data_IF_172502594356
#
_entry.id   IF_172502594356
#
_cell.length_a   1.000
_cell.length_b   1.000
_cell.length_c   1.000
_cell.angle_alpha   90.00
_cell.angle_beta   90.00
_cell.angle_gamma   90.00
#
_symmetry.space_group_name_H-M   'P 1'
#
loop_
_entity.id
_entity.type
_entity.pdbx_description
1 polymer ?
#
# COMPACT_ATOMS: atom_id res chain seq x y z
N UNK A 1 -7.97 34.66 -1.78
CA UNK A 1 -7.02 35.27 -0.83
C UNK A 1 -6.49 34.62 0.18
N UNK A 2 -5.46 34.41 -0.06
CA UNK A 2 -4.05 33.61 0.85
C UNK A 2 -3.95 34.08 2.20
N UNK A 3 -4.24 32.98 3.31
CA UNK A 3 -4.70 33.69 4.76
C UNK A 3 -3.11 34.19 5.05
N UNK A 4 -2.40 35.23 5.58
CA UNK A 4 -1.50 35.56 6.28
C UNK A 4 -0.81 34.58 7.70
N UNK A 5 0.15 34.13 7.49
CA UNK A 5 0.79 33.22 8.55
C UNK A 5 1.23 33.48 9.72
N UNK A 6 0.57 33.17 10.79
CA UNK A 6 0.51 33.33 11.75
C UNK A 6 2.02 33.18 12.37
N UNK A 7 2.77 34.42 13.20
CA UNK A 7 4.36 34.49 13.21
C UNK A 7 4.73 33.15 14.51
N UNK A 8 3.51 33.25 14.87
CA UNK A 8 4.30 32.33 16.34
C UNK A 8 4.69 31.04 15.81
N UNK A 9 3.71 30.63 14.55
CA UNK A 9 4.02 28.99 14.23
C UNK A 9 5.09 28.94 13.00
N UNK A 10 6.30 30.24 13.10
CA UNK A 10 7.28 29.88 11.74
C UNK A 10 8.41 29.24 12.63
N UNK A 11 8.39 29.19 13.83
CA UNK A 11 9.86 28.23 14.24
C UNK A 11 9.48 26.95 14.58
N UNK A 12 7.64 26.48 14.93
CA UNK A 12 7.77 25.32 14.51
C UNK A 12 7.65 24.49 12.75
N UNK A 13 7.29 25.34 12.19
CA UNK A 13 7.37 25.31 10.67
C UNK A 13 8.96 24.74 10.09
N UNK A 14 10.11 25.87 10.51
CA UNK A 14 11.07 25.73 10.40
C UNK A 14 11.98 24.59 11.00
N UNK A 15 11.43 23.93 12.59
CA UNK A 15 12.24 22.85 13.33
C UNK A 15 11.39 21.65 12.56
N UNK A 16 10.50 21.56 11.88
CA UNK A 16 9.71 20.68 10.94
C UNK A 16 10.32 20.06 9.56
N UNK A 17 10.52 21.50 9.20
CA UNK A 17 11.44 21.76 8.04
C UNK A 17 13.12 20.71 7.74
N UNK A 18 13.56 21.18 8.84
CA UNK A 18 14.84 20.54 8.90
C UNK A 18 14.94 19.34 9.52
N UNK A 19 13.68 18.67 10.27
CA UNK A 19 14.07 17.52 11.03
C UNK A 19 13.66 16.83 9.49
N UNK A 20 13.04 17.22 8.49
CA UNK A 20 12.31 16.73 7.45
C UNK A 20 13.59 16.20 6.69
N UNK A 21 14.51 17.77 6.82
CA UNK A 21 15.50 17.61 5.66
C UNK A 21 16.44 16.20 6.56
N UNK A 22 17.04 16.38 7.62
CA UNK A 22 17.64 15.56 8.38
C UNK A 22 16.98 13.99 8.01
N UNK A 23 15.68 13.49 8.18
CA UNK A 23 15.34 12.18 7.96
C UNK A 23 15.64 12.23 6.57
N UNK A 24 15.35 12.69 5.93
CA UNK A 24 15.44 12.27 4.18
C UNK A 24 17.39 11.68 4.02
N UNK A 25 18.35 13.23 4.44
CA UNK A 25 19.14 12.78 4.72
C UNK A 25 19.65 11.28 5.14
N UNK A 26 19.27 10.91 6.24
CA UNK A 26 19.24 9.27 6.30
C UNK A 26 18.54 8.69 5.80
N UNK A 27 17.98 8.83 4.83
CA UNK A 27 17.15 7.91 3.71
C UNK A 27 16.02 7.03 4.52
N UNK A 28 15.80 7.48 5.45
CA UNK A 28 14.57 7.13 6.73
C UNK A 28 13.71 6.89 6.55
N UNK A 29 12.31 5.98 6.07
CA UNK A 29 11.48 6.38 5.69
C UNK A 29 10.35 7.25 6.98
N UNK A 30 9.83 8.41 6.27
CA UNK A 30 8.72 8.73 7.50
C UNK A 30 7.27 8.29 7.08
N UNK A 31 6.93 7.64 8.41
CA UNK A 31 5.67 6.76 8.87
C UNK A 31 4.58 7.31 7.80
N UNK A 32 4.09 8.01 7.15
CA UNK A 32 3.34 8.53 6.12
C UNK A 32 3.62 7.71 4.81
N UNK A 33 5.07 7.44 4.26
CA UNK A 33 6.08 6.78 3.63
C UNK A 33 5.56 4.99 3.83
N UNK A 34 5.39 4.66 4.96
CA UNK A 34 5.35 3.23 5.40
C UNK A 34 4.08 3.03 4.90
N UNK A 35 3.26 3.81 5.40
CA UNK A 35 1.19 3.53 5.45
C UNK A 35 1.02 3.73 3.89
N UNK A 36 1.51 4.60 3.27
CA UNK A 36 1.78 4.80 1.37
C UNK A 36 2.14 3.44 1.04
N UNK A 37 3.14 2.78 1.42
CA UNK A 37 3.77 1.59 0.86
C UNK A 37 2.96 0.54 0.90
N UNK A 38 2.69 0.51 2.27
CA UNK A 38 1.31 -0.86 2.77
C UNK A 38 0.23 -0.95 1.85
N UNK A 39 -0.65 0.62 1.72
CA UNK A 39 -1.66 0.69 1.31
C UNK A 39 -1.34 0.55 -0.41
N UNK A 40 -0.20 0.92 -0.87
CA UNK A 40 -0.19 0.18 -2.26
C UNK A 40 0.22 -1.07 -2.82
N UNK A 41 1.14 -1.53 -1.69
CA UNK A 41 1.17 -3.09 -2.07
C UNK A 41 -0.71 -4.03 -1.96
N UNK A 42 -1.54 -3.45 -0.81
CA UNK A 42 -2.75 -3.94 -0.63
C UNK A 42 -3.72 -3.53 -1.72
N UNK A 43 -2.96 -2.78 -2.29
CA UNK A 43 -4.37 -2.01 -4.16
C UNK A 43 -3.55 -2.62 -5.06
N UNK A 44 -2.25 -3.39 -5.36
CA UNK A 44 -2.06 -4.26 -6.07
C UNK A 44 -2.08 -5.56 -5.89
N UNK A 45 -2.23 -6.03 -4.63
CA UNK A 45 -2.86 -7.76 -4.58
C UNK A 45 -4.22 -7.42 -4.91
N UNK A 46 -4.87 -6.25 -4.62
CA UNK A 46 -6.20 -7.16 -4.61
C UNK A 46 -6.16 -6.76 -6.54
N UNK A 47 -6.09 -6.24 -7.50
CA UNK A 47 -5.58 -5.44 -8.43
C UNK A 47 -5.45 -7.38 -9.09
N UNK A 48 -4.32 -7.58 -8.51
CA UNK A 48 -4.15 -8.62 -9.17
C UNK A 48 -4.89 -10.34 -9.04
N UNK A 49 -5.78 -10.07 -7.79
CA UNK A 49 -6.99 -10.81 -7.27
C UNK A 49 -8.03 -10.72 -8.55
N UNK A 50 -8.44 -9.33 -8.43
CA UNK A 50 -9.44 -9.14 -9.65
C UNK A 50 -9.30 -9.65 -10.94
N UNK A 51 -7.88 -9.08 -11.04
CA UNK A 51 -7.16 -10.21 -12.70
C UNK A 51 -7.40 -11.36 -12.79
N UNK A 52 -6.88 -12.20 -11.77
CA UNK A 52 -7.03 -13.23 -11.71
C UNK A 52 -8.82 -14.45 -11.52
N UNK A 53 -9.21 -13.03 -11.29
CA UNK A 53 -10.91 -13.62 -11.09
C UNK A 53 -10.94 -14.84 -9.62
N UNK A 54 -9.81 -14.10 -8.57
CA UNK A 54 -9.92 -15.04 -7.50
C UNK A 54 -10.86 -14.08 -6.02
N UNK A 55 -12.01 -14.09 -6.24
CA UNK A 55 -12.81 -14.09 -4.97
C UNK A 55 -12.38 -14.25 -4.08
N UNK A 56 -11.64 -15.76 -3.62
CA UNK A 56 -11.34 -15.83 -1.97
C UNK A 56 -9.90 -14.46 -1.58
N UNK A 57 -9.26 -13.91 -2.62
CA UNK A 57 -8.49 -13.07 -2.21
C UNK A 57 -8.70 -11.60 -2.42
N UNK A 58 -10.18 -11.33 -3.25
CA UNK A 58 -10.47 -9.88 -2.89
C UNK A 58 -11.53 -9.79 -1.85
N UNK A 59 -11.82 -11.29 -1.12
CA UNK A 59 -12.51 -10.93 0.26
C UNK A 59 -11.42 -10.70 1.38
N UNK A 60 -10.16 -11.01 1.20
CA UNK A 60 -9.08 -11.43 2.23
C UNK A 60 -8.63 -9.61 2.66
N UNK A 61 -8.43 -8.94 0.98
CA UNK A 61 -8.14 -7.60 1.40
C UNK A 61 -9.45 -7.07 1.98
N UNK A 62 -10.84 -7.33 1.26
CA UNK A 62 -12.14 -6.82 1.92
C UNK A 62 -11.97 -6.73 3.48
N UNK A 63 -11.17 -8.28 4.10
CA UNK A 63 -11.76 -8.31 5.35
C UNK A 63 -9.65 -7.63 6.10
N UNK A 64 -9.56 -7.02 5.66
CA UNK A 64 -7.92 -6.31 5.93
C UNK A 64 -8.78 -4.57 5.84
N UNK A 65 -9.17 -4.39 5.03
CA UNK A 65 -10.18 -3.28 5.26
C UNK A 65 -10.89 -2.86 6.18
N UNK A 66 -11.84 -4.05 6.10
CA UNK A 66 -12.65 -4.09 7.72
C UNK A 66 -11.48 -4.28 8.92
N UNK A 67 -11.00 -5.00 8.93
CA UNK A 67 -9.89 -4.91 9.88
C UNK A 67 -9.66 -3.08 10.62
N UNK A 68 -8.95 -2.96 9.51
CA UNK A 68 -8.68 -1.57 9.26
C UNK A 68 -9.36 -0.36 9.77
N UNK A 69 -10.51 -0.13 9.49
CA UNK A 69 -11.82 0.63 10.27
C UNK A 69 -12.05 0.29 11.31
N UNK A 70 -11.97 -0.97 12.05
CA UNK A 70 -12.79 -1.50 13.56
C UNK A 70 -11.60 -1.19 13.87
N UNK A 71 -10.46 -1.11 13.62
CA UNK A 71 -8.91 -0.46 14.75
C UNK A 71 -9.46 0.80 14.86
N UNK A 72 -9.89 1.52 13.88
CA UNK A 72 -9.99 3.06 14.08
C UNK A 72 -11.27 3.58 14.41
N UNK A 73 -12.63 2.74 14.89
CA UNK A 73 -13.52 3.19 15.50
C UNK A 73 -12.75 2.31 16.83
N UNK A 74 -12.36 1.43 17.44
CA UNK A 74 -11.75 1.40 18.41
C UNK A 74 -11.16 2.54 19.24
N UNK A 75 -10.34 3.20 18.91
CA UNK A 75 -9.41 4.46 18.97
C UNK A 75 -10.71 5.78 19.12
N UNK A 76 -12.03 5.50 18.64
CA UNK A 76 -13.00 6.23 18.97
C UNK A 76 -13.24 7.54 17.77
N UNK A 77 -12.63 7.40 16.59
CA UNK A 77 -13.73 7.61 15.03
C UNK A 77 -14.76 7.23 14.94
N UNK A 78 -15.16 8.08 14.20
CA UNK A 78 -16.83 7.91 13.34
C UNK A 78 -16.45 6.88 12.29
N UNK A 79 -17.46 5.79 12.43
CA UNK A 79 -17.38 4.65 11.71
C UNK A 79 -17.13 4.75 9.82
N UNK A 80 -18.47 6.22 9.62
CA UNK A 80 -18.53 5.90 8.18
C UNK A 80 -17.27 7.10 7.92
N UNK A 81 -17.19 7.74 8.28
CA UNK A 81 -15.64 8.42 8.00
C UNK A 81 -14.31 7.82 8.23
N UNK A 82 -14.17 6.91 9.14
CA UNK A 82 -13.01 5.48 8.82
C UNK A 82 -13.25 5.04 7.81
N UNK A 83 -14.37 4.03 7.11
CA UNK A 83 -14.57 3.51 6.05
C UNK A 83 -14.28 4.22 5.17
N UNK A 84 -14.55 5.38 4.81
CA UNK A 84 -14.54 6.12 3.74
C UNK A 84 -13.28 6.56 3.43
N UNK A 85 -12.35 6.65 4.40
CA UNK A 85 -11.05 7.32 4.74
C UNK A 85 -9.68 5.59 3.96
N UNK A 86 -10.49 5.01 4.62
CA UNK A 86 -9.82 3.34 4.46
C UNK A 86 -10.50 2.90 2.69
N UNK A 87 -11.35 2.90 2.79
CA UNK A 87 -11.87 2.76 1.11
C UNK A 87 -11.02 3.57 0.44
N UNK A 88 -11.34 4.87 -0.09
CA UNK A 88 -10.15 6.10 -0.61
C UNK A 88 -9.10 5.83 -0.76
N UNK A 89 -8.28 5.39 -0.01
CA UNK A 89 -6.79 5.44 0.45
C UNK A 89 -6.58 4.46 -0.49
N UNK A 90 -7.27 2.83 -0.37
CA UNK A 90 -6.91 1.54 -1.08
C UNK A 90 -7.42 1.18 -2.44
N UNK A 91 -8.61 2.26 -2.79
CA UNK A 91 -9.12 2.17 -4.05
C UNK A 91 -8.79 3.30 -5.04
N UNK A 92 -8.47 4.43 -4.46
CA UNK A 92 -8.17 5.47 -5.41
C UNK A 92 -6.53 5.58 -6.16
N UNK A 93 -5.51 4.31 -5.66
CA UNK A 93 -4.47 4.46 -6.54
C UNK A 93 -4.31 3.87 -7.85
N UNK A 94 -4.34 4.22 -9.02
CA UNK A 94 -4.04 3.63 -10.21
C UNK A 94 -3.22 2.31 -10.31
N UNK A 95 -3.54 1.17 -10.48
CA UNK A 95 -3.07 -0.02 -9.97
C UNK A 95 -1.89 -0.01 -10.49
N UNK A 96 -2.35 -0.15 -12.08
CA UNK A 96 -1.40 -0.05 -13.05
C UNK A 96 0.26 0.44 -13.05
N UNK A 97 -0.18 1.67 -12.67
CA UNK A 97 1.06 2.42 -11.92
C UNK A 97 2.13 1.92 -10.83
N UNK A 98 1.31 1.49 -10.12
CA UNK A 98 1.65 0.74 -8.66
C UNK A 98 2.90 -0.60 -8.93
N UNK A 99 1.54 -1.64 -9.80
CA UNK A 99 2.90 -3.31 -10.09
C UNK A 99 4.16 -2.85 -10.39
N UNK A 100 4.61 -2.13 -11.27
CA UNK A 100 6.08 -2.24 -11.06
C UNK A 100 6.65 -1.92 -10.19
N UNK A 101 6.24 -0.95 -9.03
CA UNK A 101 6.98 -0.12 -8.04
C UNK A 101 7.15 -1.24 -6.97
N UNK A 102 5.86 -1.77 -6.74
CA UNK A 102 5.89 -3.02 -5.44
C UNK A 102 6.18 -4.39 -5.95
N UNK A 103 6.06 -4.64 -7.16
CA UNK A 103 6.36 -5.74 -7.77
C UNK A 103 8.02 -6.03 -8.38
N UNK A 104 8.90 -4.60 -8.03
CA UNK A 104 10.28 -4.41 -8.16
C UNK A 104 11.10 -5.45 -7.95
N UNK A 105 12.64 -6.00 -8.33
CA UNK A 105 13.17 -6.62 -8.08
C UNK A 105 13.36 -7.01 -6.59
N UNK A 106 12.95 -8.44 -6.69
CA UNK A 106 12.90 -8.52 -4.63
C UNK A 106 14.13 -8.45 -3.93
N UNK A 107 13.89 -7.66 -3.12
CA UNK A 107 15.38 -7.48 -2.01
C UNK A 107 16.14 -8.64 -1.54
N UNK A 108 15.32 -9.77 -1.72
CA UNK A 108 16.30 -11.19 -1.57
C UNK A 108 16.67 -11.97 -2.96
N UNK A 109 16.60 -11.54 -3.96
CA UNK A 109 16.67 -12.09 -5.12
C UNK A 109 16.37 -13.60 -5.61
N UNK A 110 15.36 -13.98 -4.86
CA UNK A 110 13.91 -14.89 -5.35
C UNK A 110 13.25 -14.47 -6.26
N UNK A 111 13.71 -14.50 -7.30
CA UNK A 111 12.76 -14.22 -8.39
C UNK A 111 11.72 -15.08 -8.07
N UNK A 112 10.10 -14.97 -8.30
CA UNK A 112 8.80 -15.50 -8.18
C UNK A 112 8.70 -16.53 -9.27
N UNK A 113 8.81 -17.80 -8.83
CA UNK A 113 9.11 -18.71 -10.24
C UNK A 113 8.31 -19.07 -11.68
N UNK A 114 8.66 -18.70 -12.42
CA UNK A 114 7.76 -19.05 -13.40
C UNK A 114 7.47 -20.39 -13.54
N UNK A 115 6.51 -20.51 -12.95
CA UNK A 115 5.87 -22.47 -13.24
C UNK A 115 5.11 -22.34 -14.73
N UNK A 116 6.32 -22.75 -15.26
CA UNK A 116 6.31 -22.97 -17.23
C UNK A 116 6.17 -25.04 -16.39
N UNK A 117 5.36 -25.03 -16.00
CA UNK A 117 5.23 -26.34 -16.15
C UNK A 117 5.17 -27.25 -17.77
N UNK A 118 5.84 -27.64 -18.21
CA UNK A 118 5.48 -27.99 -19.49
C UNK A 118 5.02 -29.71 -19.28
N UNK A 119 3.91 -29.74 -19.88
CA UNK A 119 3.70 -31.22 -20.37
C UNK A 119 4.81 -32.34 -19.90
N UNK A 120 4.66 -33.19 -18.95
CA UNK A 120 5.55 -34.88 -19.52
C UNK A 120 5.32 -35.32 -20.52
N UNK A 121 6.97 -35.65 -21.57
CA UNK A 121 6.05 -36.49 -22.62
C UNK A 121 5.99 -37.47 -22.27
N UNK A 122 5.40 -38.38 -23.62
CA UNK A 122 4.15 -39.39 -23.44
C UNK A 122 4.78 -40.74 -23.45
N UNK A 123 4.52 -41.49 -22.53
CA UNK A 123 4.86 -43.19 -21.96
C UNK A 123 4.02 -43.80 -23.16
N UNK A 124 4.75 -44.40 -24.06
CA UNK A 124 4.77 -45.31 -25.41
C UNK A 124 6.02 -46.36 -24.67
N UNK A 125 5.18 -47.44 -24.06
CA UNK A 125 6.02 -48.68 -24.60
C UNK A 125 5.14 -49.98 -24.39
N UNK A 126 4.73 -50.78 -25.63
CA UNK A 126 4.48 -52.00 -25.38
C UNK A 126 3.33 -52.98 -24.81
#
# INVERSE_FOLDING_TARGET
>A
MPRPAKPANASGAEATREWRKAVREQRRPETDAVDTALVAALTVYRHQAEKAKSERDVLKVEGMEAMAVNFLVARGYDREQAKRRVLRRVRRFDADLLVPLVNGPSLDGRSAHKSDGAPPPGRQSK
#
